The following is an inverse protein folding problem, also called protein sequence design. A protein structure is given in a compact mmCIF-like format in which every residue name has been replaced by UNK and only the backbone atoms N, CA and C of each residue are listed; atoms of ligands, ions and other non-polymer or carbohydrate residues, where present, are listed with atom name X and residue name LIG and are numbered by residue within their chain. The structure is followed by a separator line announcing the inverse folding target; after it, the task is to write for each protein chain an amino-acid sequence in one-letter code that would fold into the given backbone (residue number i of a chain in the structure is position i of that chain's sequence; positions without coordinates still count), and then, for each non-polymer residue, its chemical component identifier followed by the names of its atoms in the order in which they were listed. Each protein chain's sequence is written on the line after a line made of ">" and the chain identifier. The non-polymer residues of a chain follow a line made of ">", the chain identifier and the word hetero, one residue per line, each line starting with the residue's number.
data_IF_704456212195
#
_entry.id   IF_704456212195
#
_cell.length_a   1.000
_cell.length_b   1.000
_cell.length_c   1.000
_cell.angle_alpha   90.00
_cell.angle_beta   90.00
_cell.angle_gamma   90.00
#
_symmetry.space_group_name_H-M   'P 1'
#
loop_
_entity.id
_entity.type
_entity.pdbx_description
1 polymer ?
#
# COMPACT_ATOMS: atom_id res chain seq x y z
N UNK A 1 -11.91 7.01 4.50
CA UNK A 1 -12.41 6.20 5.22
C UNK A 1 -12.32 6.45 6.33
N UNK A 2 -12.85 5.76 7.88
CA UNK A 2 -13.06 5.82 9.07
C UNK A 2 -11.18 6.64 9.43
N UNK A 3 -11.23 7.68 10.11
CA UNK A 3 -10.08 8.00 10.28
C UNK A 3 -10.18 8.95 11.32
N UNK A 4 -9.95 8.02 13.02
CA UNK A 4 -9.66 9.34 13.75
C UNK A 4 -8.19 10.18 13.53
N UNK A 5 -8.36 11.56 14.23
CA UNK A 5 -7.10 12.15 14.23
C UNK A 5 -6.08 11.28 14.57
N UNK A 6 -6.43 10.88 15.89
CA UNK A 6 -5.42 10.02 16.48
C UNK A 6 -4.18 9.17 16.08
N UNK A 7 -4.97 9.01 14.74
CA UNK A 7 -4.61 7.86 13.86
C UNK A 7 -3.96 8.27 12.19
N UNK A 8 -4.33 9.68 12.03
CA UNK A 8 -4.35 10.42 11.02
C UNK A 8 -3.10 10.74 10.50
N UNK A 9 -2.41 10.09 9.51
CA UNK A 9 -1.14 10.68 9.12
C UNK A 9 -1.65 11.63 7.83
N UNK A 10 -1.01 13.01 7.48
CA UNK A 10 -1.13 13.57 6.49
C UNK A 10 0.99 14.03 6.24
N UNK A 11 1.35 12.97 6.37
CA UNK A 11 2.77 12.87 5.93
C UNK A 11 3.35 12.20 4.55
N UNK A 12 3.51 12.91 3.52
CA UNK A 12 3.64 12.07 2.09
C UNK A 12 5.00 11.34 2.24
N UNK A 13 5.76 11.70 3.00
CA UNK A 13 7.05 10.46 3.41
C UNK A 13 6.66 9.19 3.82
N UNK A 14 5.91 8.84 4.72
CA UNK A 14 5.07 7.79 5.37
C UNK A 14 4.17 7.37 4.19
N UNK A 15 3.49 7.73 3.16
CA UNK A 15 2.74 7.24 2.08
C UNK A 15 4.09 6.42 1.14
N UNK A 16 4.87 7.21 1.06
CA UNK A 16 6.17 6.75 0.07
C UNK A 16 6.70 5.71 0.25
N UNK A 17 7.26 5.73 1.69
CA UNK A 17 7.75 4.43 2.71
C UNK A 17 6.74 2.95 2.38
N UNK A 18 5.10 3.25 2.61
CA UNK A 18 4.27 1.99 3.00
C UNK A 18 4.56 1.67 0.84
N UNK A 19 4.49 2.39 0.04
CA UNK A 19 4.53 1.93 -1.07
C UNK A 19 5.92 1.23 -1.70
N UNK A 20 7.18 1.30 -0.87
CA UNK A 20 8.02 1.82 -1.12
C UNK A 20 8.30 -0.02 0.10
N UNK A 21 7.17 -0.32 0.79
CA UNK A 21 8.06 -1.60 1.39
C UNK A 21 6.89 -3.01 0.32
N UNK A 22 5.95 -2.15 -0.02
CA UNK A 22 4.55 -3.37 -0.53
C UNK A 22 3.80 -1.91 -2.00
N UNK A 23 4.51 -2.45 -3.09
CA UNK A 23 3.32 -1.51 -3.82
C UNK A 23 2.34 -2.63 -4.70
N UNK A 24 2.05 -3.57 -4.10
CA UNK A 24 0.80 -4.92 -4.49
C UNK A 24 -0.48 -4.18 -4.08
N UNK A 25 -1.07 -3.42 -5.19
CA UNK A 25 -2.27 -2.54 -4.36
C UNK A 25 -3.79 -3.66 -4.97
N UNK A 26 -5.01 -2.97 -4.22
CA UNK A 26 -6.10 -3.48 -4.37
C UNK A 26 -6.65 -2.08 -4.75
N UNK A 27 -7.36 -2.02 -6.28
CA UNK A 27 -8.07 -1.30 -7.11
C UNK A 27 -9.30 -1.26 -6.89
N UNK A 28 -9.68 -0.48 -6.60
CA UNK A 28 -11.12 -0.68 -6.67
C UNK A 28 -11.99 0.80 -7.97
N UNK A 29 -12.64 -0.17 -8.82
CA UNK A 29 -13.96 0.96 -9.41
C UNK A 29 -15.25 0.55 -9.11
N UNK A 30 -16.01 1.46 -9.64
CA UNK A 30 -17.45 1.34 -9.54
C UNK A 30 -18.15 1.19 -11.12
N UNK A 31 -18.60 0.05 -11.66
CA UNK A 31 -19.29 0.08 -13.14
C UNK A 31 -20.77 -0.58 -12.57
N UNK A 32 -21.92 0.22 -13.29
CA UNK A 32 -23.22 0.19 -12.80
C UNK A 32 -23.71 0.03 -11.33
N UNK A 33 -22.71 0.33 -10.59
CA UNK A 33 -23.32 0.73 -9.02
C UNK A 33 -23.10 -0.39 -8.71
N UNK A 34 -22.12 -1.29 -9.18
CA UNK A 34 -21.30 -2.38 -8.89
C UNK A 34 -19.88 -2.36 -8.41
N UNK A 35 -19.05 -2.72 -7.31
CA UNK A 35 -17.71 -2.67 -7.60
C UNK A 35 -17.00 -3.54 -8.47
N UNK A 36 -16.13 -2.95 -9.08
CA UNK A 36 -15.03 -3.35 -9.27
C UNK A 36 -13.87 -4.26 -8.93
N UNK A 37 -12.84 -5.23 -8.49
CA UNK A 37 -11.89 -5.21 -7.69
C UNK A 37 -10.63 -6.02 -8.60
N UNK A 38 -9.56 -5.06 -8.81
CA UNK A 38 -8.38 -5.93 -8.88
C UNK A 38 -7.05 -6.07 -7.91
N UNK A 39 -5.91 -6.88 -8.27
CA UNK A 39 -4.99 -6.65 -7.34
C UNK A 39 -3.68 -6.87 -8.19
N UNK A 40 -2.85 -5.91 -7.88
CA UNK A 40 -2.21 -5.10 -9.30
C UNK A 40 -0.90 -4.70 -8.44
N UNK A 41 0.44 -5.10 -8.96
CA UNK A 41 1.75 -4.81 -8.84
C UNK A 41 1.32 -2.88 -9.70
N UNK A 42 2.32 -2.39 -8.58
CA UNK A 42 2.65 -0.45 -9.74
C UNK A 42 3.76 0.14 -8.80
N UNK A 43 4.12 0.72 -9.98
CA UNK A 43 5.17 1.31 -9.68
C UNK A 43 4.97 2.89 -9.27
N UNK A 44 5.44 3.62 -8.31
CA UNK A 44 4.78 5.32 -7.60
C UNK A 44 5.96 6.41 -8.31
N UNK A 45 5.85 7.31 -8.92
CA UNK A 45 6.74 8.41 -8.63
C UNK A 45 5.79 9.68 -8.30
N UNK A 46 6.72 10.57 -8.36
CA UNK A 46 6.07 12.08 -7.71
C UNK A 46 6.40 13.21 -8.56
N UNK A 47 5.65 13.51 -9.22
CA UNK A 47 5.73 14.70 -10.67
C UNK A 47 5.48 16.13 -9.48
N UNK A 48 6.46 16.56 -9.24
CA UNK A 48 6.66 17.61 -8.07
C UNK A 48 5.31 16.95 -6.89
N UNK A 49 4.35 17.52 -6.36
CA UNK A 49 3.64 17.41 -5.20
C UNK A 49 2.84 15.70 -5.28
N UNK A 50 2.54 15.91 -6.92
CA UNK A 50 1.54 14.82 -6.97
C UNK A 50 2.48 13.62 -7.01
N UNK A 51 1.62 12.70 -6.93
CA UNK A 51 1.95 11.00 -6.50
C UNK A 51 1.10 10.27 -8.18
N UNK A 52 1.83 9.82 -8.61
CA UNK A 52 1.52 9.10 -9.49
C UNK A 52 1.84 7.81 -9.70
N UNK A 53 0.93 6.91 -9.87
CA UNK A 53 1.36 5.30 -9.87
C UNK A 53 0.72 4.97 -11.34
N UNK A 54 1.75 3.79 -11.81
CA UNK A 54 1.78 3.27 -13.11
C UNK A 54 1.63 1.41 -12.90
N UNK A 55 1.00 1.06 -14.12
CA UNK A 55 1.15 -0.29 -14.20
C UNK A 55 0.15 -0.89 -15.55
N UNK A 56 -0.16 -1.75 -15.39
CA UNK A 56 -0.77 -2.76 -16.56
C UNK A 56 -2.17 -3.62 -16.09
N UNK A 57 -2.94 -3.63 -16.75
CA UNK A 57 -4.11 -4.75 -16.30
C UNK A 57 -3.99 -5.59 -17.28
N UNK A 58 -4.21 -6.91 -17.21
CA UNK A 58 -4.52 -8.09 -18.42
C UNK A 58 -5.99 -7.19 -19.45
N UNK A 59 -5.45 -7.20 -20.39
CA UNK A 59 -6.50 -6.40 -21.74
C UNK A 59 -8.16 -7.13 -21.56
N UNK A 60 -8.35 -8.68 -21.06
CA UNK A 60 -9.74 -9.08 -20.85
C UNK A 60 -10.24 -8.45 -18.96
N UNK A 61 -9.13 -7.91 -18.38
CA UNK A 61 -9.53 -7.10 -17.37
C UNK A 61 -10.70 -6.18 -17.33
N UNK A 62 -12.23 -6.48 -16.90
CA UNK A 62 -13.31 -5.43 -16.95
C UNK A 62 -12.70 -4.06 -16.67
N UNK A 63 -11.81 -3.74 -15.64
CA UNK A 63 -11.58 -2.76 -15.25
C UNK A 63 -10.36 -1.65 -16.09
N UNK A 64 -9.91 -2.54 -17.42
CA UNK A 64 -9.21 -1.93 -18.33
C UNK A 64 -10.13 -0.67 -19.55
N UNK A 65 -10.59 -1.04 -19.09
CA UNK A 65 -12.27 -0.42 -19.60
C UNK A 65 -13.00 0.88 -19.26
N UNK A 66 -12.74 0.92 -18.10
CA UNK A 66 -13.18 1.97 -16.76
C UNK A 66 -12.97 3.13 -17.45
N UNK A 67 -13.98 4.25 -17.00
CA UNK A 67 -13.60 5.55 -16.92
C UNK A 67 -13.86 5.50 -15.62
N UNK A 68 -13.05 7.44 -15.03
CA UNK A 68 -13.87 7.59 -13.98
C UNK A 68 -12.79 7.70 -12.56
N UNK A 69 -13.34 7.83 -11.63
CA UNK A 69 -12.60 7.80 -10.18
C UNK A 69 -12.33 6.47 -10.12
N UNK A 70 -11.05 6.27 -9.54
CA UNK A 70 -10.56 5.17 -8.70
C UNK A 70 -10.09 5.20 -7.32
N UNK A 71 -10.51 4.40 -6.77
CA UNK A 71 -9.62 4.27 -5.18
C UNK A 71 -9.04 2.95 -5.16
N UNK A 72 -7.75 3.43 -4.37
CA UNK A 72 -6.36 2.74 -4.42
C UNK A 72 -6.32 2.24 -3.17
N UNK A 73 -6.18 1.39 -2.76
CA UNK A 73 -5.56 0.55 -1.52
C UNK A 73 -4.28 -0.10 -1.12
N UNK A 74 -3.71 0.75 -0.50
CA UNK A 74 -1.95 0.45 0.00
C UNK A 74 -1.74 -0.22 1.07
N UNK A 75 -1.86 -1.75 1.37
CA UNK A 75 -2.05 -2.29 2.34
C UNK A 75 -0.42 -2.52 2.99
N UNK A 76 -0.25 -2.16 4.38
CA UNK A 76 0.87 -1.94 5.51
C UNK A 76 0.54 -3.00 6.44
N UNK A 77 1.50 -3.22 6.98
CA UNK A 77 1.85 -4.20 8.21
C UNK A 77 0.04 -4.09 9.30
N UNK A 78 -0.18 -5.24 9.90
CA UNK A 78 -0.97 -5.67 10.43
C UNK A 78 -1.11 -6.55 11.55
N UNK A 79 -1.54 -6.22 12.47
CA UNK A 79 -1.31 -7.24 13.90
C UNK A 79 -2.63 -7.41 14.93
N UNK A 80 -3.02 -8.48 15.43
CA UNK A 80 -3.47 -8.69 16.44
C UNK A 80 -3.11 -8.04 17.93
N UNK A 81 -3.83 -7.35 18.61
CA UNK A 81 -3.00 -6.81 20.29
C UNK A 81 -4.27 -7.41 20.99
N UNK A 82 -3.23 -8.31 21.77
CA UNK A 82 -4.18 -8.91 23.02
C UNK A 82 -4.27 -7.76 24.41
N UNK A 83 -5.23 -7.86 25.00
CA UNK A 83 -5.67 -7.22 26.36
C UNK A 83 -4.25 -7.75 27.04
N UNK A 84 -4.50 -9.01 27.49
CA UNK A 84 -3.58 -9.72 28.15
C UNK A 84 -1.56 -9.18 28.42
N UNK A 85 -1.20 -8.24 27.25
CA UNK A 85 -0.10 -7.53 27.07
C UNK A 85 -0.30 -6.10 27.76
N UNK A 86 -1.54 -6.15 27.87
CA UNK A 86 -1.33 -4.49 28.81
C UNK A 86 -0.59 -4.64 30.22
N UNK A 87 -0.51 -3.65 30.37
CA UNK A 87 0.77 -3.74 32.56
C UNK A 87 -0.94 -3.38 32.70
N UNK A 88 -1.82 -2.59 33.20
CA UNK A 88 -2.67 -1.48 33.25
C UNK A 88 -4.15 -2.46 33.23
N UNK A 89 -4.35 -4.00 32.45
CA UNK A 89 -5.10 -4.94 32.40
C UNK A 89 -6.29 -5.13 33.75
N UNK A 90 -5.56 -4.87 34.89
CA UNK A 90 -6.35 -5.41 36.11
C UNK A 90 -6.58 -4.13 36.50
N UNK A 91 -6.79 -2.44 36.19
CA UNK A 91 -6.95 -1.50 36.91
C UNK A 91 -7.78 -1.15 35.74
N UNK A 92 -7.82 -1.27 34.26
CA UNK A 92 -8.59 -0.93 33.18
C UNK A 92 -9.18 -1.84 32.38
N UNK A 93 -10.24 -1.86 32.08
CA UNK A 93 -10.99 -2.39 31.05
C UNK A 93 -10.44 -2.35 29.80
N UNK A 94 -9.61 -2.60 29.82
CA UNK A 94 -9.16 -3.41 28.14
C UNK A 94 -8.90 -4.40 27.30
N UNK A 95 -9.38 -3.86 25.92
CA UNK A 95 -10.26 -5.00 24.64
C UNK A 95 -9.26 -5.12 24.02
N UNK A 96 -9.29 -6.38 23.16
CA UNK A 96 -8.51 -7.11 21.88
C UNK A 96 -9.03 -5.54 20.67
N UNK A 97 -7.58 -5.94 19.90
CA UNK A 97 -7.69 -4.94 18.85
C UNK A 97 -6.45 -5.20 17.79
N UNK A 98 -6.72 -4.51 16.83
CA UNK A 98 -5.84 -4.71 15.67
C UNK A 98 -4.93 -3.65 15.81
N UNK A 99 -3.62 -3.32 15.23
CA UNK A 99 -3.00 -2.12 15.21
C UNK A 99 -2.59 -2.59 13.51
N UNK A 100 -2.65 -1.43 12.69
CA UNK A 100 -2.12 -1.69 11.38
C UNK A 100 -2.39 -0.18 10.68
N UNK A 101 -1.61 -0.67 9.36
CA UNK A 101 -1.30 0.68 8.80
C UNK A 101 -2.03 0.61 6.99
N UNK A 102 -2.67 1.50 6.94
CA UNK A 102 -3.24 1.84 5.28
C UNK A 102 -3.44 3.00 4.60
N UNK A 103 -3.24 3.10 3.59
CA UNK A 103 -3.91 4.04 2.71
C UNK A 103 -4.79 3.83 1.67
N UNK A 104 -6.10 5.33 1.83
CA UNK A 104 -6.59 5.21 0.62
C UNK A 104 -6.51 6.12 -0.67
N UNK A 105 -6.10 6.00 -1.47
CA UNK A 105 -5.78 7.24 -2.89
C UNK A 105 -6.80 6.89 -3.21
N UNK A 106 -7.57 8.16 -3.75
CA UNK A 106 -8.34 8.65 -4.21
C UNK A 106 -7.77 9.28 -5.61
N UNK A 107 -8.12 8.49 -6.84
CA UNK A 107 -7.32 9.03 -8.16
C UNK A 107 -7.96 8.88 -9.11
N UNK A 108 -8.05 9.76 -10.32
CA UNK A 108 -7.94 10.19 -11.53
C UNK A 108 -7.85 8.90 -13.00
N UNK A 109 -8.07 8.28 -13.33
CA UNK A 109 -7.19 7.18 -14.08
C UNK A 109 -7.31 7.40 -15.41
N UNK A 110 -5.85 7.28 -16.18
CA UNK A 110 -5.78 7.40 -17.54
C UNK A 110 -5.26 6.01 -18.60
N UNK A 111 -5.94 5.47 -19.45
CA UNK A 111 -5.72 4.52 -19.60
C UNK A 111 -4.62 4.83 -21.23
N UNK A 112 -3.78 3.78 -21.50
CA UNK A 112 -2.78 4.01 -22.86
C UNK A 112 -2.97 2.36 -23.50
N UNK A 113 -2.71 2.14 -24.42
CA UNK A 113 -2.99 1.40 -25.58
C UNK A 113 -1.10 1.50 -26.28
N UNK A 114 -0.31 2.79 -26.42
CA UNK A 114 0.66 2.64 -27.17
C UNK A 114 2.05 1.72 -26.60
N UNK A 115 2.43 0.94 -27.84
CA UNK A 115 3.18 -0.34 -27.88
C UNK A 115 4.19 0.25 -27.09
N UNK A 116 5.07 1.80 -27.29
CA UNK A 116 6.57 2.31 -26.96
C UNK A 116 6.05 2.30 -25.09
N UNK A 117 4.78 3.10 -24.99
CA UNK A 117 4.67 3.26 -23.33
C UNK A 117 4.17 1.93 -22.88
N UNK A 118 4.11 0.82 -23.33
CA UNK A 118 3.40 -0.61 -22.98
C UNK A 118 4.69 -1.08 -22.19
N UNK A 119 6.00 -1.03 -23.57
CA UNK A 119 7.34 -1.73 -23.48
C UNK A 119 8.13 -0.97 -22.43
N UNK A 120 8.24 0.48 -22.08
CA UNK A 120 8.46 1.37 -21.35
C UNK A 120 7.89 1.00 -19.83
N UNK A 121 6.85 0.74 -19.82
CA UNK A 121 5.90 0.31 -18.08
C UNK A 121 6.61 -1.32 -17.79
N UNK A 122 6.69 -2.61 -19.04
CA UNK A 122 7.16 -3.74 -18.24
C UNK A 122 8.60 -3.70 -18.16
N UNK A 123 8.98 -2.67 -18.91
CA UNK A 123 10.26 -2.62 -18.79
C UNK A 123 11.04 -1.97 -16.97
N UNK A 124 10.08 -0.69 -17.07
CA UNK A 124 10.26 -0.62 -15.68
C UNK A 124 10.07 -1.53 -14.29
N UNK A 125 8.65 -2.34 -14.80
CA UNK A 125 8.39 -3.40 -13.77
C UNK A 125 9.44 -4.05 -13.59
N UNK A 126 10.30 -4.81 -14.54
CA UNK A 126 11.19 -5.82 -14.56
C UNK A 126 12.53 -5.49 -13.89
N UNK A 127 12.73 -4.07 -13.88
CA UNK A 127 14.25 -3.41 -13.39
C UNK A 127 13.73 -2.98 -12.08
N UNK A 128 12.38 -3.18 -11.77
CA UNK A 128 12.44 -3.08 -10.21
C UNK A 128 12.35 -4.37 -9.36
N UNK A 129 11.63 -4.98 -10.03
CA UNK A 129 11.18 -6.60 -9.23
C UNK A 129 12.68 -7.80 -9.35
N UNK A 130 13.01 -7.75 -10.13
CA UNK A 130 14.01 -8.76 -10.85
C UNK A 130 15.22 -8.56 -10.01
N UNK A 131 15.51 -7.68 -9.66
CA UNK A 131 16.67 -7.56 -8.75
C UNK A 131 16.73 -8.05 -7.41
N UNK A 132 15.60 -8.16 -6.90
CA UNK A 132 14.81 -8.09 -5.60
C UNK A 132 14.55 -9.94 -5.36
N UNK A 133 14.77 -10.78 -6.67
CA UNK A 133 14.67 -11.80 -6.49
C UNK A 133 15.92 -12.81 -6.90
N UNK A 134 17.53 -11.64 -7.50
CA UNK A 134 18.22 -12.33 -7.26
C UNK A 134 18.31 -12.87 -8.61
N UNK A 135 17.74 -12.70 -9.66
CA UNK A 135 17.31 -12.70 -11.12
C UNK A 135 17.78 -11.34 -12.24
N UNK A 136 18.23 -11.28 -13.35
CA UNK A 136 18.35 -10.18 -13.92
C UNK A 136 17.50 -10.34 -15.47
N UNK A 137 16.04 -10.51 -15.40
CA UNK A 137 15.49 -11.01 -16.86
C UNK A 137 14.96 -9.36 -17.27
N UNK A 138 14.83 -9.52 -18.16
CA UNK A 138 14.84 -7.54 -18.65
C UNK A 138 13.65 -8.32 -20.01
N UNK A 139 12.75 -6.93 -19.57
CA UNK A 139 12.19 -6.80 -21.09
C UNK A 139 13.10 -6.71 -22.20
N UNK A 140 12.99 -7.50 -23.29
CA UNK A 140 13.41 -7.12 -24.61
C UNK A 140 12.86 -6.81 -25.71
N UNK A 141 13.18 -5.73 -26.54
CA UNK A 141 12.22 -4.75 -27.13
C UNK A 141 12.38 -5.84 -28.87
N UNK A 142 12.05 -6.79 -29.14
CA UNK A 142 12.01 -7.85 -30.17
C UNK A 142 10.42 -7.80 -30.42
N UNK A 143 10.34 -8.81 -31.92
CA UNK A 143 8.68 -8.39 -32.06
C UNK A 143 8.06 -9.38 -31.98
N UNK A 144 8.52 -10.47 -31.01
CA UNK A 144 8.16 -11.69 -30.09
C UNK A 144 7.44 -11.11 -28.77
N UNK A 145 8.04 -10.31 -28.34
CA UNK A 145 7.80 -9.70 -26.97
C UNK A 145 6.97 -8.35 -26.77
N UNK A 146 6.60 -7.56 -28.04
CA UNK A 146 6.20 -6.62 -28.50
C UNK A 146 4.67 -7.18 -28.99
N UNK A 147 4.63 -8.66 -29.49
CA UNK A 147 3.22 -8.62 -30.21
C UNK A 147 2.62 -9.12 -28.56
N UNK A 148 3.17 -9.61 -27.42
CA UNK A 148 2.52 -9.77 -26.27
C UNK A 148 1.94 -8.37 -25.47
N UNK A 149 2.40 -7.34 -25.86
CA UNK A 149 1.44 -6.41 -25.16
C UNK A 149 0.61 -5.71 -25.95
N UNK A 150 0.19 -6.48 -27.14
CA UNK A 150 -1.27 -6.11 -27.47
C UNK A 150 -2.23 -6.81 -26.11
N UNK A 151 -1.68 -8.18 -25.49
CA UNK A 151 -2.68 -8.44 -24.14
C UNK A 151 -3.27 -7.93 -22.92
N UNK A 152 -2.00 -6.48 -22.99
CA UNK A 152 -2.19 -5.30 -21.78
C UNK A 152 -2.96 -4.09 -22.57
N UNK A 153 -3.33 -3.55 -21.57
CA UNK A 153 -3.61 -2.15 -21.48
C UNK A 153 -2.72 -1.65 -20.54
N UNK A 154 -2.10 -0.44 -20.55
CA UNK A 154 -1.45 0.13 -19.50
C UNK A 154 -2.39 1.42 -19.04
N UNK A 155 -1.88 1.59 -17.80
CA UNK A 155 -2.38 3.14 -16.55
C UNK A 155 -1.55 4.03 -15.95
N UNK A 156 -2.26 5.02 -15.97
CA UNK A 156 -1.96 5.90 -14.87
C UNK A 156 -2.89 6.29 -13.94
N UNK A 157 -2.37 6.25 -12.71
CA UNK A 157 -3.45 7.23 -11.85
C UNK A 157 -2.83 8.37 -10.90
N UNK A 158 -3.23 9.07 -11.60
CA UNK A 158 -2.71 10.23 -10.82
C UNK A 158 -3.76 10.71 -9.21
N UNK A 159 -2.95 10.56 -8.51
CA UNK A 159 -3.36 10.77 -6.96
C UNK A 159 -3.82 12.12 -6.81
N UNK A 160 -4.91 12.48 -6.71
CA UNK A 160 -5.59 13.62 -5.94
C UNK A 160 -5.45 14.05 -4.53
N UNK A 161 -5.99 12.91 -4.20
CA UNK A 161 -5.52 13.08 -2.18
C UNK A 161 -5.49 11.30 -1.75
N UNK A 162 -5.31 11.35 -0.21
CA UNK A 162 -4.97 10.23 0.31
C UNK A 162 -5.47 10.23 1.74
N UNK A 163 -5.81 9.19 2.29
CA UNK A 163 -6.37 8.98 3.94
C UNK A 163 -5.04 7.77 4.31
N UNK A 164 -4.62 8.21 4.93
CA UNK A 164 -3.28 7.36 5.51
C UNK A 164 -3.51 7.45 6.88
N UNK A 165 -3.89 6.03 7.75
CA UNK A 165 -3.97 5.85 8.67
C UNK A 165 -2.98 4.59 9.18
N UNK A 166 -2.46 4.87 10.66
CA UNK A 166 -1.51 4.19 11.29
C UNK A 166 -2.19 4.34 12.66
N UNK A 167 -3.19 3.09 12.83
CA UNK A 167 -3.68 3.14 14.05
C UNK A 167 -2.04 2.23 14.89
N UNK A 168 -1.59 2.65 15.95
CA UNK A 168 -0.18 1.68 16.66
C UNK A 168 -0.51 2.00 17.82
N UNK A 169 -1.54 2.01 18.76
CA UNK A 169 -2.07 2.29 19.43
C UNK A 169 -1.12 3.18 20.56
N UNK A 170 -1.19 4.71 19.86
CA UNK A 170 -0.91 6.25 20.44
C UNK A 170 -1.75 6.23 21.03
N UNK A 171 -2.86 5.97 20.93
CA UNK A 171 -3.86 7.04 22.33
C UNK A 171 -3.78 6.03 23.92
N UNK A 172 -2.47 4.85 23.91
CA UNK A 172 -2.21 4.20 25.02
C UNK A 172 -1.25 4.80 25.64
N UNK A 173 -1.42 4.86 26.98
CA UNK A 173 0.24 5.24 28.02
C UNK A 173 1.27 4.73 27.25
N UNK A 174 2.72 5.35 27.67
CA UNK A 174 3.86 4.76 27.33
C UNK A 174 4.01 3.24 27.44
N UNK A 175 3.76 3.13 28.88
CA UNK A 175 4.00 1.30 29.53
C UNK A 175 3.52 0.38 28.73
N UNK A 176 1.94 0.87 28.08
CA UNK A 176 1.34 0.10 27.62
C UNK A 176 1.81 -0.37 26.17
N UNK A 177 2.16 0.88 24.99
CA UNK A 177 2.76 0.89 24.24
C UNK A 177 4.01 0.07 24.13
N UNK A 178 4.90 0.08 24.77
CA UNK A 178 6.48 -0.72 24.80
C UNK A 178 6.15 -2.01 25.32
N UNK A 179 5.18 -2.56 26.27
CA UNK A 179 4.76 -3.87 26.25
C UNK A 179 4.09 -4.62 24.87
N UNK A 180 3.66 -3.93 24.47
CA UNK A 180 3.00 -4.37 23.09
C UNK A 180 3.66 -4.25 22.11
N UNK A 181 5.21 -3.41 22.42
CA UNK A 181 6.20 -3.35 21.28
C UNK A 181 6.99 -4.96 21.15
N UNK A 182 6.95 -4.87 22.76
CA UNK A 182 7.60 -6.07 22.91
C UNK A 182 7.20 -7.93 22.73
N UNK A 183 6.13 -7.90 22.76
CA UNK A 183 4.77 -9.16 22.51
C UNK A 183 4.98 -9.19 21.31
N UNK A 184 4.83 -8.19 20.03
CA UNK A 184 5.15 -8.25 18.56
C UNK A 184 6.26 -8.54 18.18
N UNK A 185 6.87 -7.71 18.77
CA UNK A 185 8.39 -7.75 18.55
C UNK A 185 8.66 -9.68 18.50
N UNK A 186 8.39 -9.98 19.34
CA UNK A 186 8.10 -11.95 19.28
C UNK A 186 7.43 -12.46 18.79
N UNK A 187 6.68 -12.36 17.97
CA UNK A 187 5.93 -12.86 17.31
C UNK A 187 6.62 -13.32 15.80
N UNK A 188 6.22 -14.45 15.60
CA UNK A 188 7.20 -15.54 14.48
C UNK A 188 6.64 -14.71 12.87
N UNK A 189 5.79 -13.79 13.05
CA UNK A 189 5.22 -13.13 11.42
C UNK A 189 5.95 -11.77 11.18
N UNK A 190 6.58 -11.46 10.02
CA UNK A 190 6.89 -10.40 9.78
C UNK A 190 6.19 -9.20 10.01
N UNK A 191 4.81 -9.46 9.59
CA UNK A 191 3.88 -8.51 9.57
C UNK A 191 3.64 -8.07 11.30
N UNK A 192 3.97 -8.69 12.37
CA UNK A 192 4.15 -8.62 13.55
C UNK A 192 5.26 -7.49 14.12
N UNK A 193 6.67 -8.19 13.64
CA UNK A 193 7.38 -7.33 14.05
C UNK A 193 7.65 -6.06 13.17
N UNK A 194 6.84 -6.20 12.26
CA UNK A 194 7.00 -4.45 10.88
C UNK A 194 5.79 -3.87 12.37
N UNK A 195 4.72 -4.24 12.42
CA UNK A 195 3.85 -3.62 13.75
C UNK A 195 4.90 -2.71 14.44
N UNK A 196 5.22 -3.51 15.40
CA UNK A 196 6.23 -3.57 16.84
C UNK A 196 7.62 -2.39 15.88
N UNK A 197 8.15 -2.40 15.02
CA UNK A 197 9.13 -1.12 14.43
C UNK A 197 8.26 -0.14 14.11
N UNK A 198 7.23 0.06 13.29
CA UNK A 198 6.12 1.32 13.66
C UNK A 198 5.61 1.67 14.45
N UNK A 199 5.52 1.00 15.68
CA UNK A 199 5.14 1.26 16.77
C UNK A 199 6.34 2.03 17.57
N UNK A 200 7.25 1.50 17.74
CA UNK A 200 8.71 1.94 18.25
C UNK A 200 9.23 3.47 17.57
N UNK A 201 8.47 3.80 16.50
CA UNK A 201 9.00 5.18 15.46
C UNK A 201 8.37 6.07 16.10
N UNK A 202 6.85 5.51 16.89
CA UNK A 202 6.04 6.83 17.14
C UNK A 202 6.07 6.92 18.71
N UNK A 203 7.62 6.31 19.35
CA UNK A 203 7.74 6.83 20.83
C UNK A 203 8.97 7.59 20.90
N UNK A 204 8.16 9.64 20.60
CA UNK A 204 8.90 10.36 21.00
C UNK A 204 9.73 10.67 22.21
N UNK A 205 11.51 10.20 21.57
CA UNK A 205 12.05 11.06 22.72
C UNK A 205 11.71 11.84 24.29
N UNK A 206 11.13 11.46 25.08
CA UNK A 206 10.48 12.69 26.03
C UNK A 206 8.73 11.89 26.41
N UNK A 207 8.51 11.43 26.07
CA UNK A 207 6.89 10.94 26.05
C UNK A 207 6.67 9.94 27.67
#
# INVERSE_FOLDING_TARGET
>A
MYLPRAFASHDPAALDALLDADAFITLVTVRDNVPVVSHLPVLHAREGDRLVLRGHWAKPNPQSTHDGPALVIVHGPHAYVSPSWYPDKLEEARVPTWNYVVAHLHATQQRFTDTDELAAIVSDLSDHHEPRVGKAWRYVDEDAYRSQLRGIVGFRFHVERFDLKAKLSQNHPRANRESVIDHLAAQPTDESRDVARLMRATLEPGD
#
